data_IF_304690891042
#
_entry.id   IF_304690891042
#
_cell.length_a   1.000
_cell.length_b   1.000
_cell.length_c   1.000
_cell.angle_alpha   90.00
_cell.angle_beta   90.00
_cell.angle_gamma   90.00
#
_symmetry.space_group_name_H-M   'P 1'
#
loop_
_entity.id
_entity.type
_entity.pdbx_description
1 polymer ?
#
# COMPACT_ATOMS: atom_id res chain seq x y z
N UNK A 1 -16.60 21.37 2.27
CA UNK A 1 -16.27 19.90 3.50
C UNK A 1 -16.40 18.64 2.77
N UNK A 2 -15.29 17.53 2.33
CA UNK A 2 -15.63 16.20 1.56
C UNK A 2 -15.74 15.49 2.54
N UNK A 3 -17.35 14.71 2.22
CA UNK A 3 -17.43 13.24 3.13
C UNK A 3 -17.55 12.04 2.58
N UNK A 4 -17.10 11.45 3.06
CA UNK A 4 -17.03 9.99 2.52
C UNK A 4 -18.77 9.09 3.16
N UNK A 5 -19.34 8.56 2.20
CA UNK A 5 -20.07 7.42 2.43
C UNK A 5 -19.88 6.42 1.95
N UNK A 6 -20.25 5.58 3.31
CA UNK A 6 -20.24 4.39 2.82
C UNK A 6 -21.52 3.48 2.85
N UNK A 7 -21.49 2.92 1.20
CA UNK A 7 -22.66 2.29 1.35
C UNK A 7 -22.20 0.80 0.60
N UNK A 8 -22.98 -0.10 2.32
CA UNK A 8 -23.61 -1.30 2.43
C UNK A 8 -23.78 -1.84 1.82
N UNK A 9 -23.62 -3.26 0.85
CA UNK A 9 -24.74 -3.57 -0.28
C UNK A 9 -25.66 -4.39 0.37
N UNK A 10 -26.28 -4.12 0.96
CA UNK A 10 -27.44 -4.99 2.17
C UNK A 10 -28.66 -3.48 1.94
N UNK A 11 -29.76 -4.39 1.39
CA UNK A 11 -31.28 -3.49 1.74
C UNK A 11 -31.80 -2.98 3.20
N UNK A 12 -31.35 -1.83 3.15
CA UNK A 12 -31.77 -1.18 4.58
C UNK A 12 -30.66 -0.66 5.29
N UNK A 13 -29.71 -0.39 5.09
CA UNK A 13 -28.53 0.31 5.09
C UNK A 13 -28.35 1.86 5.61
N UNK A 14 -28.09 2.66 6.75
CA UNK A 14 -27.66 3.21 7.55
C UNK A 14 -26.53 3.78 6.84
N UNK A 15 -26.56 5.29 6.49
CA UNK A 15 -25.26 6.12 5.84
C UNK A 15 -24.80 6.66 6.73
N UNK A 16 -23.29 6.64 7.10
CA UNK A 16 -22.45 7.68 7.67
C UNK A 16 -21.34 8.59 6.84
N UNK A 17 -21.86 9.69 7.26
CA UNK A 17 -21.13 10.56 6.73
C UNK A 17 -19.81 10.81 7.42
N UNK A 18 -18.41 10.26 7.14
CA UNK A 18 -17.20 11.10 7.85
C UNK A 18 -17.11 12.09 6.83
N UNK A 19 -15.70 13.10 7.76
CA UNK A 19 -15.68 14.39 7.32
C UNK A 19 -14.15 14.00 7.42
N UNK A 20 -13.68 14.31 6.09
CA UNK A 20 -12.19 14.36 5.94
C UNK A 20 -11.35 15.31 6.18
N UNK A 21 -11.27 15.63 7.69
CA UNK A 21 -10.61 16.83 8.00
C UNK A 21 -9.31 16.32 8.31
N UNK A 22 -8.83 15.31 8.32
CA UNK A 22 -7.80 15.33 9.16
C UNK A 22 -7.02 14.20 8.29
N UNK A 23 -6.78 13.86 7.11
CA UNK A 23 -6.31 12.95 6.36
C UNK A 23 -4.60 13.75 5.97
N UNK A 24 -3.98 13.68 6.70
CA UNK A 24 -2.43 14.78 6.07
C UNK A 24 -2.48 14.39 4.71
N UNK A 25 -2.26 15.54 3.95
CA UNK A 25 -2.06 15.31 2.42
C UNK A 25 -1.11 14.71 2.37
N UNK A 26 -1.38 13.34 2.75
CA UNK A 26 -0.21 12.23 1.11
C UNK A 26 -0.49 12.36 0.09
N UNK A 27 0.46 13.30 -0.66
CA UNK A 27 0.69 13.45 -1.73
C UNK A 27 1.33 12.15 -2.68
N UNK A 28 1.19 10.75 -2.16
CA UNK A 28 2.02 9.80 -2.12
C UNK A 28 0.41 8.43 -2.15
N UNK A 29 -0.55 8.66 -2.30
CA UNK A 29 -1.74 8.35 -2.03
C UNK A 29 -1.92 8.08 -3.86
N UNK A 30 -2.19 7.19 -4.75
CA UNK A 30 -2.03 6.95 -5.78
C UNK A 30 -3.64 7.70 -6.24
N UNK A 31 -4.25 8.80 -6.72
CA UNK A 31 -5.31 9.51 -7.01
C UNK A 31 -6.36 8.13 -6.95
N UNK A 32 -7.21 7.76 -6.11
CA UNK A 32 -7.89 6.38 -6.66
C UNK A 32 -8.49 6.69 -8.17
N UNK A 33 -8.75 5.94 -9.14
CA UNK A 33 -9.36 6.34 -10.15
C UNK A 33 -10.42 6.26 -10.10
N UNK A 34 -10.93 8.08 -10.31
CA UNK A 34 -12.24 8.37 -10.18
C UNK A 34 -12.61 8.58 -11.27
N UNK A 35 -13.98 8.65 -11.59
CA UNK A 35 -14.84 9.08 -12.52
C UNK A 35 -15.25 10.41 -12.45
N UNK A 36 -15.17 11.56 -13.30
CA UNK A 36 -15.74 12.70 -13.11
C UNK A 36 -16.93 12.84 -13.80
N UNK A 37 -18.26 13.15 -12.61
CA UNK A 37 -19.57 13.03 -13.85
C UNK A 37 -20.32 14.30 -13.55
N UNK A 38 -20.18 15.17 -14.58
CA UNK A 38 -21.01 16.54 -14.53
C UNK A 38 -22.64 16.20 -14.66
N UNK A 39 -23.25 17.12 -13.27
CA UNK A 39 -24.63 16.70 -12.89
C UNK A 39 -25.39 17.64 -13.57
N UNK A 40 -26.13 17.03 -14.32
CA UNK A 40 -27.51 17.76 -14.70
C UNK A 40 -27.49 19.06 -13.45
N UNK A 41 -28.59 20.28 -13.99
CA UNK A 41 -29.22 21.22 -12.83
C UNK A 41 -30.89 20.68 -12.44
N UNK A 42 -31.00 20.81 -10.92
CA UNK A 42 -32.04 20.49 -10.55
C UNK A 42 -32.51 19.72 -10.09
N UNK A 43 -31.28 18.47 -9.27
CA UNK A 43 -31.62 17.41 -8.77
C UNK A 43 -30.14 17.53 -7.70
N UNK A 44 -30.10 17.69 -6.50
CA UNK A 44 -28.85 17.52 -5.71
C UNK A 44 -27.95 16.97 -5.56
N UNK A 45 -26.86 17.29 -6.16
CA UNK A 45 -25.60 16.59 -6.31
C UNK A 45 -25.30 15.62 -5.83
N UNK A 46 -25.45 15.43 -4.31
CA UNK A 46 -25.32 14.75 -3.56
C UNK A 46 -25.68 13.26 -3.99
N UNK A 47 -27.41 13.14 -4.11
CA UNK A 47 -28.28 12.04 -5.01
C UNK A 47 -27.66 11.56 -5.83
N UNK A 48 -27.12 12.53 -7.04
CA UNK A 48 -26.85 12.35 -8.41
C UNK A 48 -25.54 11.12 -8.14
N UNK A 49 -24.82 11.76 -7.29
CA UNK A 49 -23.54 11.06 -7.10
C UNK A 49 -23.74 9.86 -6.51
N UNK A 50 -24.48 9.54 -5.21
CA UNK A 50 -24.98 8.48 -4.85
C UNK A 50 -25.13 7.80 -5.86
N UNK A 51 -26.80 8.01 -6.72
CA UNK A 51 -26.52 7.02 -7.69
C UNK A 51 -26.23 6.43 -8.37
N UNK A 52 -25.26 6.89 -9.05
CA UNK A 52 -24.01 7.23 -10.23
C UNK A 52 -23.16 6.01 -9.36
N UNK A 53 -23.00 6.37 -8.05
CA UNK A 53 -22.01 5.04 -7.44
C UNK A 53 -22.90 4.08 -7.53
N UNK A 54 -23.67 3.99 -7.01
CA UNK A 54 -24.55 2.81 -6.59
C UNK A 54 -25.07 2.07 -8.14
N UNK A 55 -24.78 2.71 -9.58
CA UNK A 55 -24.52 1.88 -10.74
C UNK A 55 -23.71 1.66 -10.96
N UNK A 56 -22.39 2.05 -10.45
CA UNK A 56 -20.96 1.38 -10.56
C UNK A 56 -20.81 0.30 -9.62
N UNK A 57 -20.47 -0.84 -9.36
CA UNK A 57 -20.39 -1.90 -9.00
C UNK A 57 -18.68 -1.78 -8.37
N UNK A 58 -18.06 -0.82 -8.87
CA UNK A 58 -16.48 -0.55 -8.53
C UNK A 58 -16.95 0.43 -7.57
N UNK A 59 -17.52 1.74 -7.48
CA UNK A 59 -17.40 2.84 -6.64
C UNK A 59 -18.09 2.42 -4.97
N UNK A 60 -17.12 2.89 -4.45
CA UNK A 60 -16.98 2.63 -2.78
C UNK A 60 -17.40 3.98 -2.17
N UNK A 61 -16.59 5.21 -2.93
CA UNK A 61 -16.80 6.56 -2.19
C UNK A 61 -17.38 7.34 -3.39
N UNK A 62 -17.81 8.74 -2.73
CA UNK A 62 -17.96 9.90 -3.61
C UNK A 62 -17.76 11.01 -3.14
N UNK A 63 -17.23 11.84 -3.53
CA UNK A 63 -17.36 13.52 -3.56
C UNK A 63 -17.83 14.52 -4.33
N UNK A 64 -18.86 15.86 -3.83
CA UNK A 64 -19.11 16.11 -4.29
C UNK A 64 -18.84 17.81 -4.19
N UNK A 65 -18.38 18.22 -5.43
CA UNK A 65 -17.36 19.82 -5.09
C UNK A 65 -18.27 20.87 -6.38
N UNK A 66 -19.27 21.43 -5.86
CA UNK A 66 -20.21 21.90 -6.70
C UNK A 66 -20.92 21.16 -7.72
N UNK A 67 -20.59 20.56 -9.46
CA UNK A 67 -21.74 19.92 -10.15
C UNK A 67 -20.77 19.12 -10.49
N UNK A 68 -19.51 18.76 -9.44
CA UNK A 68 -18.98 17.76 -10.10
C UNK A 68 -18.93 16.50 -9.20
N UNK A 69 -19.07 15.44 -10.01
CA UNK A 69 -19.10 13.73 -8.27
C UNK A 69 -17.37 13.92 -9.07
N UNK A 70 -16.77 13.24 -7.67
CA UNK A 70 -15.76 12.17 -8.04
C UNK A 70 -15.92 10.75 -7.20
N UNK A 71 -16.12 9.97 -7.88
CA UNK A 71 -16.50 8.44 -7.63
C UNK A 71 -15.64 7.46 -7.29
N UNK A 72 -15.34 7.40 -6.33
CA UNK A 72 -13.50 6.74 -6.10
C UNK A 72 -14.12 5.03 -5.93
N UNK A 73 -13.07 4.37 -6.37
CA UNK A 73 -12.92 2.54 -6.11
C UNK A 73 -12.32 2.01 -5.18
N UNK A 74 -12.37 2.22 -4.14
CA UNK A 74 -11.41 1.78 -3.26
C UNK A 74 -12.19 0.84 -1.58
N UNK A 75 -11.88 0.18 -1.36
CA UNK A 75 -12.37 -0.73 -0.05
C UNK A 75 -11.69 -0.67 1.24
N UNK A 76 -11.67 -0.62 2.16
CA UNK A 76 -12.10 -0.22 3.77
C UNK A 76 -10.95 -1.85 4.28
N UNK A 77 -9.91 -1.96 4.76
CA UNK A 77 -9.60 -3.25 5.27
C UNK A 77 -10.85 -3.96 6.17
N UNK A 78 -10.89 -5.10 6.30
CA UNK A 78 -11.65 -5.33 7.47
C UNK A 78 -11.35 -4.95 8.87
N UNK A 79 -10.17 -4.87 8.80
CA UNK A 79 -9.42 -4.45 10.86
C UNK A 79 -10.49 -2.83 10.57
N UNK A 80 -11.38 -2.23 9.55
CA UNK A 80 -11.84 -1.06 10.22
C UNK A 80 -13.21 -1.19 10.69
N UNK A 81 -13.72 -2.94 10.71
CA UNK A 81 -14.97 -3.40 11.13
C UNK A 81 -15.24 -2.92 12.56
N UNK A 82 -14.47 -2.65 13.09
CA UNK A 82 -14.83 -3.27 14.55
C UNK A 82 -14.57 -1.80 15.37
N UNK A 83 -14.07 -0.60 15.20
CA UNK A 83 -13.96 0.75 15.88
C UNK A 83 -15.19 1.37 16.29
N UNK A 84 -15.46 1.77 17.08
CA UNK A 84 -16.89 2.62 17.71
C UNK A 84 -15.77 4.18 17.62
N UNK A 85 -15.82 4.38 16.54
CA UNK A 85 -14.45 5.52 16.26
C UNK A 85 -15.66 6.95 16.68
N UNK A 86 -15.54 7.79 17.39
CA UNK A 86 -15.99 8.99 17.69
C UNK A 86 -15.52 10.24 16.50
N UNK A 87 -14.60 9.74 16.09
CA UNK A 87 -14.32 10.88 14.09
C UNK A 87 -13.34 10.23 13.73
N UNK A 88 -13.53 8.77 12.83
CA UNK A 88 -12.46 8.21 11.94
C UNK A 88 -11.72 9.65 11.07
N UNK A 89 -9.87 9.89 10.95
CA UNK A 89 -9.21 9.98 9.77
C UNK A 89 -9.25 8.81 9.16
N UNK A 90 -9.34 9.08 8.00
CA UNK A 90 -9.11 7.71 7.08
C UNK A 90 -7.44 8.02 6.49
N UNK A 91 -6.87 7.39 7.12
CA UNK A 91 -5.06 8.02 6.60
C UNK A 91 -4.86 7.08 5.64
N UNK A 92 -5.67 6.06 5.46
CA UNK A 92 -5.24 5.46 3.97
C UNK A 92 -6.41 4.36 3.38
N UNK A 93 -6.28 4.34 2.41
CA UNK A 93 -7.34 3.67 1.15
C UNK A 93 -6.43 2.38 0.23
N UNK A 94 -7.59 1.50 -0.01
CA UNK A 94 -7.20 0.41 -0.99
C UNK A 94 -7.97 -0.02 -1.65
N UNK A 95 -7.71 -0.46 -3.21
CA UNK A 95 -8.53 -1.22 -4.49
C UNK A 95 -8.94 -1.82 -4.02
N UNK A 96 -10.20 -2.23 -4.81
CA UNK A 96 -11.04 -3.24 -4.63
C UNK A 96 -10.17 -4.67 -5.05
N UNK A 97 -9.88 -5.55 -4.49
CA UNK A 97 -9.12 -6.36 -4.92
C UNK A 97 -9.93 -7.36 -4.60
N UNK A 98 -10.24 -8.66 -6.29
CA UNK A 98 -11.67 -9.20 -6.62
C UNK A 98 -11.95 -10.57 -5.60
N UNK A 99 -12.58 -11.51 -6.07
CA UNK A 99 -12.79 -12.19 -5.00
C UNK A 99 -11.63 -13.63 -4.90
N UNK A 100 -10.53 -13.13 -5.37
CA UNK A 100 -9.62 -13.91 -5.25
C UNK A 100 -8.56 -13.57 -4.81
N UNK A 101 -8.35 -12.07 -3.99
CA UNK A 101 -8.29 -11.55 -3.27
C UNK A 101 -6.48 -12.47 -2.62
N UNK A 102 -5.28 -12.29 -2.75
CA UNK A 102 -4.43 -13.34 -2.15
C UNK A 102 -4.12 -12.72 -0.59
N UNK A 103 -3.96 -14.00 0.34
CA UNK A 103 -3.41 -14.40 1.53
C UNK A 103 -2.95 -12.96 2.17
N UNK A 104 -4.07 -12.85 3.60
CA UNK A 104 -3.66 -11.50 4.55
C UNK A 104 -2.55 -10.94 4.65
N UNK A 105 -2.05 -9.90 4.29
CA UNK A 105 -0.68 -8.95 3.92
C UNK A 105 -0.24 -8.82 5.76
N UNK A 106 0.89 -9.62 6.54
CA UNK A 106 1.09 -9.53 7.64
C UNK A 106 2.06 -8.48 7.66
N UNK A 107 2.76 -8.17 7.18
CA UNK A 107 3.59 -6.83 6.80
C UNK A 107 2.79 -5.51 7.12
N UNK A 108 1.82 -5.47 6.83
CA UNK A 108 0.78 -4.10 6.61
C UNK A 108 1.06 -3.24 8.19
N UNK A 109 1.63 -2.15 7.96
CA UNK A 109 2.03 -1.24 9.05
C UNK A 109 2.72 -1.71 9.65
N UNK A 110 3.66 -2.62 9.80
CA UNK A 110 4.51 -3.38 10.63
C UNK A 110 5.98 -2.49 10.69
N UNK A 111 5.97 -2.37 11.91
CA UNK A 111 7.61 -1.18 11.43
C UNK A 111 8.59 -1.72 10.44
N UNK A 112 9.31 -0.83 9.80
CA UNK A 112 10.30 -1.34 9.31
C UNK A 112 11.54 0.35 9.29
N UNK A 113 12.50 -0.65 8.61
CA UNK A 113 13.81 0.42 9.40
C UNK A 113 14.56 0.19 8.15
N UNK A 114 15.74 1.09 7.70
CA UNK A 114 16.91 0.84 7.19
C UNK A 114 18.20 1.15 7.71
N UNK A 115 19.45 0.98 7.29
CA UNK A 115 20.52 1.29 7.54
C UNK A 115 21.09 2.91 6.92
N UNK A 116 20.78 3.05 5.92
CA UNK A 116 20.20 4.45 5.28
C UNK A 116 19.29 5.18 4.84
N UNK A 117 19.19 6.41 4.45
CA UNK A 117 18.39 6.69 3.50
C UNK A 117 18.81 7.76 2.53
N UNK A 118 18.90 7.66 1.34
CA UNK A 118 19.02 8.74 0.41
C UNK A 118 18.05 9.64 0.60
N UNK A 119 19.19 10.77 0.62
CA UNK A 119 18.13 12.33 0.72
C UNK A 119 17.03 12.75 0.13
N UNK A 120 16.77 12.00 -1.36
CA UNK A 120 15.59 12.38 -1.58
C UNK A 120 13.77 11.55 -1.14
N UNK A 121 14.37 10.34 -0.68
CA UNK A 121 13.36 9.28 -0.10
C UNK A 121 13.33 9.79 1.31
N UNK A 122 12.04 8.82 1.75
CA UNK A 122 11.51 9.46 3.27
C UNK A 122 11.61 8.94 4.24
N UNK A 123 11.70 7.41 4.21
CA UNK A 123 11.63 6.48 5.15
C UNK A 123 11.38 5.32 4.76
N UNK A 124 12.56 3.79 5.81
CA UNK A 124 12.45 2.75 5.55
C UNK A 124 10.97 2.19 5.84
N UNK A 125 10.21 3.42 6.64
CA UNK A 125 8.82 2.95 7.40
C UNK A 125 8.15 2.62 5.77
N UNK A 126 7.82 3.22 4.92
CA UNK A 126 7.15 3.24 2.80
C UNK A 126 7.14 1.50 2.64
N UNK A 127 8.05 1.00 3.15
CA UNK A 127 8.16 -0.73 2.48
C UNK A 127 6.83 -1.26 3.46
N UNK A 128 6.14 -0.95 4.11
CA UNK A 128 5.15 -1.71 5.10
C UNK A 128 3.79 -0.32 5.03
N UNK A 129 3.61 0.34 4.62
CA UNK A 129 2.76 1.24 4.29
C UNK A 129 1.56 0.89 3.26
N UNK A 130 0.00 1.13 3.30
CA UNK A 130 -0.82 0.50 2.51
C UNK A 130 -0.56 1.11 1.19
N UNK A 131 -0.19 2.23 0.99
CA UNK A 131 0.12 2.14 -0.61
C UNK A 131 0.49 1.20 -1.05
N UNK A 132 -0.52 0.98 -2.57
CA UNK A 132 -0.12 0.57 -3.66
C UNK A 132 0.72 0.89 -4.69
N UNK A 133 0.22 2.28 -4.87
CA UNK A 133 1.31 3.05 -6.22
C UNK A 133 2.02 4.29 -5.88
N UNK A 134 2.96 3.95 -6.63
CA UNK A 134 3.75 4.91 -6.21
C UNK A 134 4.11 5.34 -7.82
N UNK A 135 3.49 6.81 -7.59
CA UNK A 135 3.32 7.59 -8.91
C UNK A 135 5.13 8.36 -9.00
N UNK A 136 5.63 8.39 -7.63
CA UNK A 136 6.74 9.47 -7.93
C UNK A 136 7.45 8.23 -6.68
N UNK A 137 8.92 8.48 -7.56
CA UNK A 137 10.07 7.40 -6.40
C UNK A 137 10.10 7.66 -5.73
N UNK A 138 10.49 9.10 -5.06
CA UNK A 138 10.34 9.27 -4.05
C UNK A 138 9.05 8.88 -2.65
N UNK A 139 8.35 8.15 -3.14
CA UNK A 139 7.18 7.81 -2.10
C UNK A 139 7.54 6.28 -1.81
N UNK A 140 9.22 5.53 -2.57
CA UNK A 140 9.39 4.70 -2.27
C UNK A 140 10.75 4.46 -1.19
N UNK A 141 11.13 3.66 -0.59
CA UNK A 141 12.67 3.45 0.35
C UNK A 141 13.69 3.52 -0.91
N UNK A 142 14.49 4.16 -0.41
CA UNK A 142 15.86 3.64 -1.41
C UNK A 142 16.92 4.21 0.05
N UNK A 143 18.19 3.31 -0.17
CA UNK A 143 19.39 3.49 0.92
C UNK A 143 20.34 4.23 -0.08
N UNK A 144 21.11 4.60 0.82
CA UNK A 144 23.03 4.66 0.59
C UNK A 144 23.52 4.32 -0.08
N UNK A 145 24.94 4.03 -0.92
CA UNK A 145 25.26 2.78 -1.33
C UNK A 145 26.03 2.13 -0.35
N UNK A 146 26.82 3.22 0.48
CA UNK A 146 27.81 2.54 1.89
C UNK A 146 26.63 1.44 2.70
N UNK A 147 25.67 2.19 3.00
CA UNK A 147 24.99 0.93 3.65
C UNK A 147 23.47 0.73 3.59
N UNK A 148 23.53 -0.32 2.47
CA UNK A 148 22.20 -1.01 1.61
C UNK A 148 21.41 -1.84 2.20
N UNK A 149 21.00 -1.90 3.53
CA UNK A 149 19.86 -2.88 3.59
C UNK A 149 18.76 -2.00 4.48
N UNK A 150 17.54 -3.12 4.15
CA UNK A 150 16.68 -2.66 5.12
C UNK A 150 16.06 -4.37 5.59
N UNK A 151 15.04 -3.59 6.76
CA UNK A 151 14.48 -4.64 7.84
C UNK A 151 12.93 -4.06 7.92
N UNK A 152 12.06 -5.29 7.82
CA UNK A 152 10.33 -5.53 8.29
C UNK A 152 10.64 -5.99 9.48
N UNK A 153 9.85 -5.92 10.84
CA UNK A 153 9.76 -6.34 12.18
C UNK A 153 8.26 -6.88 11.97
N UNK A 154 7.58 -7.88 11.65
CA UNK A 154 6.18 -8.37 12.00
C UNK A 154 5.85 -8.23 13.03
N UNK A 155 6.52 -8.06 14.57
CA UNK A 155 6.65 -8.11 15.67
C UNK A 155 6.54 -9.27 16.57
N UNK A 156 6.16 -10.44 15.64
CA UNK A 156 5.71 -11.54 16.02
C UNK A 156 6.26 -13.01 15.13
N UNK A 157 6.49 -14.18 15.17
CA UNK A 157 6.95 -14.90 14.13
C UNK A 157 5.69 -15.83 13.35
N UNK A 158 5.48 -14.92 12.11
CA UNK A 158 4.38 -14.98 11.31
C UNK A 158 4.40 -16.38 10.24
N UNK A 159 3.37 -17.33 10.46
CA UNK A 159 3.68 -18.18 9.10
C UNK A 159 3.53 -17.74 7.26
N UNK A 160 4.73 -16.81 7.36
CA UNK A 160 4.18 -16.59 5.84
C UNK A 160 4.50 -17.44 4.76
N UNK A 161 3.54 -17.36 3.69
CA UNK A 161 3.76 -18.40 2.51
C UNK A 161 4.70 -17.91 1.34
N UNK A 162 4.32 -16.40 1.31
CA UNK A 162 4.66 -15.16 0.22
C UNK A 162 5.18 -14.09 0.46
N UNK A 163 6.71 -13.69 0.44
CA UNK A 163 7.47 -12.30 0.24
C UNK A 163 6.91 -12.07 -1.11
N UNK A 164 6.10 -10.79 -1.21
CA UNK A 164 6.03 -9.75 -2.16
C UNK A 164 6.54 -8.53 -2.15
N UNK A 165 7.53 -8.03 -3.08
CA UNK A 165 8.55 -7.03 -3.55
C UNK A 165 7.84 -5.99 -4.57
N UNK A 166 7.53 -4.63 -4.11
CA UNK A 166 7.10 -3.91 -5.28
C UNK A 166 8.08 -3.42 -5.64
N UNK A 167 8.66 -3.25 -7.40
CA UNK A 167 9.81 -2.88 -7.64
C UNK A 167 9.37 -0.63 -7.75
N UNK A 168 10.33 0.07 -7.28
CA UNK A 168 9.92 1.33 -7.95
C UNK A 168 9.62 2.23 -8.89
N UNK A 169 9.85 3.01 -9.63
CA UNK A 169 9.66 4.05 -10.93
C UNK A 169 10.69 4.67 -11.15
N UNK A 170 10.96 5.00 -12.86
CA UNK A 170 11.75 5.80 -13.27
C UNK A 170 13.33 5.30 -12.51
N UNK A 171 13.85 6.19 -12.92
CA UNK A 171 15.75 6.27 -12.22
C UNK A 171 15.97 5.52 -11.17
N UNK A 172 15.11 5.24 -10.06
CA UNK A 172 15.35 4.40 -9.23
C UNK A 172 15.50 2.77 -8.97
N UNK A 173 14.69 2.65 -10.54
CA UNK A 173 14.64 1.46 -11.50
C UNK A 173 15.71 -0.19 -11.01
N UNK A 174 17.08 0.64 -11.59
CA UNK A 174 17.96 0.02 -11.55
C UNK A 174 18.61 -1.02 -9.76
N UNK A 175 18.28 -0.10 -8.90
CA UNK A 175 18.66 -0.37 -7.66
C UNK A 175 17.53 -1.55 -7.26
N UNK A 176 16.13 -1.95 -7.61
CA UNK A 176 15.93 -3.04 -7.67
C UNK A 176 16.57 -4.43 -7.77
N UNK A 177 17.47 -4.66 -9.09
CA UNK A 177 18.13 -5.69 -9.10
C UNK A 177 18.63 -6.20 -8.46
N UNK A 178 19.04 -7.84 -8.61
CA UNK A 178 19.74 -8.58 -7.45
C UNK A 178 20.02 -8.31 -6.00
N UNK A 179 18.66 -7.42 -5.09
CA UNK A 179 18.38 -7.84 -4.00
C UNK A 179 18.03 -9.07 -3.19
N UNK A 180 19.14 -9.55 -2.47
CA UNK A 180 19.17 -10.62 -1.90
C UNK A 180 17.68 -10.66 -0.72
N UNK A 181 17.03 -11.33 -0.36
CA UNK A 181 15.88 -11.29 0.42
C UNK A 181 15.83 -12.65 1.41
N UNK A 182 16.12 -12.13 3.27
CA UNK A 182 16.20 -12.80 3.79
C UNK A 182 15.56 -12.74 4.78
N UNK A 183 14.98 -14.04 5.36
CA UNK A 183 13.48 -14.25 6.29
C UNK A 183 14.20 -15.02 7.20
N UNK A 184 13.70 -14.79 8.26
CA UNK A 184 14.16 -15.29 10.07
C UNK A 184 13.85 -14.58 11.24
N UNK A 185 15.00 -15.10 12.40
CA UNK A 185 14.57 -14.50 13.67
C UNK A 185 15.59 -13.91 13.74
N UNK A 186 16.56 -13.70 13.71
CA UNK A 186 17.82 -12.70 14.00
C UNK A 186 17.39 -11.33 13.59
N UNK A 187 16.64 -10.98 12.32
CA UNK A 187 16.72 -9.65 11.81
C UNK A 187 17.66 -9.42 11.04
N UNK A 188 18.93 -9.77 10.36
CA UNK A 188 20.29 -9.63 9.63
C UNK A 188 20.65 -10.50 8.44
N UNK A 189 22.05 -10.06 8.11
CA UNK A 189 22.55 -10.95 7.02
C UNK A 189 22.66 -12.43 7.24
N UNK A 190 22.51 -13.09 8.82
CA UNK A 190 22.64 -14.46 8.76
C UNK A 190 21.70 -15.14 8.72
N UNK A 191 20.37 -14.83 8.65
CA UNK A 191 19.00 -14.97 8.39
C UNK A 191 18.87 -16.19 6.91
N UNK A 192 18.19 -16.97 6.72
CA UNK A 192 18.32 -17.93 5.54
C UNK A 192 17.68 -17.01 4.48
N UNK A 193 17.90 -16.88 3.20
CA UNK A 193 18.07 -16.37 2.02
C UNK A 193 16.20 -17.21 1.50
N UNK A 194 15.71 -16.31 1.45
CA UNK A 194 14.44 -16.73 0.58
C UNK A 194 14.25 -16.57 -0.81
N UNK A 195 15.06 -15.51 -1.33
CA UNK A 195 15.50 -15.74 -2.44
C UNK A 195 16.06 -14.25 -3.03
N UNK A 196 16.29 -13.69 -4.45
CA UNK A 196 16.87 -12.70 -4.50
C UNK A 196 16.00 -11.87 -5.93
N UNK A 197 15.26 -10.81 -6.14
CA UNK A 197 15.39 -10.04 -7.30
C UNK A 197 16.17 -10.35 -8.48
N UNK A 198 15.32 -10.62 -9.87
CA UNK A 198 15.72 -11.00 -11.03
C UNK A 198 16.88 -9.52 -11.30
N UNK A 199 18.16 -9.88 -11.83
CA UNK A 199 18.72 -9.15 -12.37
C UNK A 199 19.18 -8.13 -13.28
N UNK A 200 17.59 -8.56 -13.98
CA UNK A 200 17.21 -7.12 -15.57
C UNK A 200 16.19 -6.73 -14.90
N UNK A 201 16.21 -5.28 -15.37
CA UNK A 201 15.24 -4.05 -15.14
C UNK A 201 13.83 -4.53 -15.05
N UNK A 202 13.07 -4.62 -14.03
CA UNK A 202 11.65 -4.88 -13.55
C UNK A 202 10.96 -3.83 -14.17
N UNK A 203 9.83 -3.83 -14.66
CA UNK A 203 9.18 -2.68 -15.04
C UNK A 203 8.80 -1.70 -13.92
N UNK A 204 8.40 -0.45 -14.12
CA UNK A 204 8.02 0.18 -13.15
C UNK A 204 6.57 -0.26 -12.05
N UNK A 205 6.44 -0.34 -10.93
CA UNK A 205 5.93 -0.79 -9.81
C UNK A 205 5.25 -2.16 -10.33
N UNK A 206 6.35 -2.90 -10.93
CA UNK A 206 6.18 -4.25 -10.96
C UNK A 206 6.60 -5.03 -9.63
N UNK A 207 5.73 -6.49 -9.64
CA UNK A 207 6.06 -7.50 -8.65
C UNK A 207 6.54 -8.10 -8.52
N UNK A 208 7.03 -8.86 -7.84
CA UNK A 208 8.22 -10.01 -7.66
C UNK A 208 8.25 -10.65 -6.63
N UNK A 209 7.32 -12.04 -6.86
CA UNK A 209 6.94 -12.82 -5.63
C UNK A 209 7.97 -14.10 -5.17
N UNK A 210 8.05 -14.29 -4.08
CA UNK A 210 9.23 -15.67 -3.65
C UNK A 210 8.42 -16.40 -2.68
N UNK A 211 8.32 -17.79 -2.75
CA UNK A 211 7.67 -18.49 -1.86
C UNK A 211 8.80 -18.99 -0.76
N UNK A 212 7.91 -19.27 0.38
CA UNK A 212 8.60 -19.16 1.60
C UNK A 212 8.33 -21.04 1.92
N UNK A 213 9.42 -21.79 2.48
CA UNK A 213 9.05 -23.01 1.99
C UNK A 213 9.50 -23.59 3.95
N UNK A 214 9.91 -22.58 4.94
CA UNK A 214 10.01 -22.95 6.11
C UNK A 214 9.46 -22.67 6.68
N UNK A 215 9.41 -22.48 8.42
CA UNK A 215 8.50 -22.31 9.73
C UNK A 215 8.32 -21.20 9.88
N UNK A 216 7.77 -20.49 10.65
CA UNK A 216 7.04 -19.37 10.81
C UNK A 216 8.86 -18.11 11.51
N UNK A 217 8.61 -16.98 11.14
CA UNK A 217 9.79 -15.89 11.45
C UNK A 217 8.91 -14.99 11.62
N UNK A 218 9.97 -14.02 11.88
CA UNK A 218 9.63 -12.61 12.69
C UNK A 218 10.32 -11.24 11.72
N UNK A 219 11.24 -11.65 10.89
CA UNK A 219 11.83 -10.68 10.14
C UNK A 219 12.06 -11.07 9.00
N UNK A 220 11.93 -10.04 7.85
CA UNK A 220 12.13 -10.12 6.47
C UNK A 220 13.23 -8.71 6.49
N UNK A 221 14.60 -9.57 5.77
CA UNK A 221 16.17 -8.58 5.65
C UNK A 221 16.07 -8.62 4.34
N UNK A 222 16.94 -7.35 3.63
CA UNK A 222 16.78 -7.35 2.23
C UNK A 222 18.00 -6.43 2.18
N UNK A 223 18.95 -6.90 1.44
CA UNK A 223 20.51 -6.41 1.10
C UNK A 223 20.86 -6.47 -0.37
N UNK A 224 21.48 -5.73 -0.77
CA UNK A 224 22.84 -6.09 -1.55
C UNK A 224 23.90 -6.46 -1.31
N UNK A 225 24.23 -8.11 -1.40
CA UNK A 225 25.51 -9.08 -0.77
C UNK A 225 26.62 -8.18 -1.75
N UNK A 226 26.70 -7.80 -2.84
CA UNK A 226 27.49 -6.52 -3.16
C UNK A 226 27.86 -5.17 -2.11
N UNK A 227 28.70 -4.74 -1.71
CA UNK A 227 29.28 -3.64 -1.19
C UNK A 227 28.97 -2.17 -2.08
N UNK A 228 28.51 -1.03 -1.64
CA UNK A 228 28.34 -0.06 -2.30
C UNK A 228 27.09 -0.42 -3.68
N UNK A 229 26.12 -0.69 -3.41
CA UNK A 229 24.75 -0.65 -4.14
C UNK A 229 23.97 -0.39 -3.54
N UNK A 230 23.10 0.72 -3.77
CA UNK A 230 22.12 0.94 -2.72
C UNK A 230 20.81 -0.27 -3.02
N UNK A 231 20.10 -0.06 -2.43
CA UNK A 231 18.33 -1.18 -3.09
C UNK A 231 17.29 0.03 -2.85
N UNK A 232 16.46 0.00 -3.95
CA UNK A 232 15.75 0.44 -3.93
C UNK A 232 14.02 0.11 -4.28
N UNK A 233 13.13 0.13 -3.40
CA UNK A 233 11.85 -0.63 -3.33
C UNK A 233 10.48 0.41 -2.62
N UNK A 234 9.56 0.03 -3.04
CA UNK A 234 8.55 0.80 -2.67
C UNK A 234 7.57 -0.07 -1.53
N UNK A 235 7.29 -1.55 -1.88
CA UNK A 235 6.46 -2.37 -0.95
C UNK A 235 7.48 -3.60 -0.66
N UNK A 236 7.25 -4.36 0.22
CA UNK A 236 6.93 -5.62 1.33
C UNK A 236 5.77 -6.12 1.58
N UNK A 237 5.43 -7.28 1.13
CA UNK A 237 4.14 -7.93 1.81
C UNK A 237 4.63 -9.41 1.86
N UNK A 238 3.79 -9.62 3.28
CA UNK A 238 4.20 -10.77 3.37
C UNK A 238 3.15 -11.73 3.65
N UNK A 239 2.52 -12.64 2.94
CA UNK A 239 1.13 -13.30 2.51
C UNK A 239 0.87 -14.41 3.34
N UNK A 240 0.15 -14.90 4.05
CA UNK A 240 -0.18 -16.18 4.53
C UNK A 240 -0.42 -17.53 4.15
#
# INVERSE_FOLDING_TARGET
MNYILKVSGVPGTTYQAFALTNVPYFEGLCVPTYVEVNLARGISPRILCLLKCRQLPTCTFFTVAGSVCKLWTFTLDESYHLGNFTTPTVTSYWPKLGPTAPRRDVALMKPATSGSIYWIFQSGAMLTYGSMCFPNPNNCTATNFSVNWARVDLLQPEPVKTIVLTAPVNAALPYFANITIRAGNNGDGTDPIVGKTPPALVANNQKVSFNVTFGAFRYIFLRHETPNQPIALCKVQALL
#
